data_IF_002263478391
#
_entry.id   IF_002263478391
#
_cell.length_a   1.000
_cell.length_b   1.000
_cell.length_c   1.000
_cell.angle_alpha   90.00
_cell.angle_beta   90.00
_cell.angle_gamma   90.00
#
_symmetry.space_group_name_H-M   'P 1'
#
loop_
_entity.id
_entity.type
_entity.pdbx_description
1 polymer ?
#
# COMPACT_ATOMS: atom_id res chain seq x y z
N UNK A 1 7.59 23.87 -4.33
CA UNK A 1 7.76 23.03 -5.08
C UNK A 1 6.12 21.90 -5.39
N UNK A 2 6.08 22.27 -6.15
CA UNK A 2 4.94 21.13 -6.69
C UNK A 2 5.39 19.66 -6.22
N UNK A 3 4.40 19.21 -5.30
CA UNK A 3 4.29 17.59 -5.22
C UNK A 3 4.67 16.71 -6.54
N UNK A 4 5.65 15.88 -6.55
CA UNK A 4 5.35 14.94 -6.94
C UNK A 4 4.41 13.79 -7.53
N UNK A 5 4.19 13.16 -6.28
CA UNK A 5 3.63 11.98 -5.91
C UNK A 5 2.71 12.52 -4.67
N UNK A 6 1.80 12.05 -4.29
CA UNK A 6 0.65 11.46 -3.36
C UNK A 6 0.56 9.77 -3.12
N UNK A 7 0.63 9.54 -1.69
CA UNK A 7 0.26 8.26 -1.38
C UNK A 7 -1.04 7.90 -1.04
N UNK A 8 -1.58 7.00 -1.73
CA UNK A 8 -3.27 6.38 -1.36
C UNK A 8 -3.06 4.93 0.08
N UNK A 9 -3.61 5.38 1.31
CA UNK A 9 -3.63 4.30 2.51
C UNK A 9 -5.10 3.87 2.68
N UNK A 10 -4.77 3.12 3.89
CA UNK A 10 -6.27 2.56 4.80
C UNK A 10 -5.81 2.81 6.13
N UNK A 11 -6.05 3.46 6.76
CA UNK A 11 -5.74 2.81 8.62
C UNK A 11 -6.69 2.13 8.98
N UNK A 12 -5.67 1.66 10.04
CA UNK A 12 -6.57 0.83 10.52
C UNK A 12 -7.09 1.79 12.28
N UNK A 13 -7.73 1.37 13.19
CA UNK A 13 -8.18 1.78 14.28
C UNK A 13 -6.40 2.35 15.08
N UNK A 14 -6.18 3.50 15.45
CA UNK A 14 -5.21 3.76 16.70
C UNK A 14 -4.87 3.35 17.95
N UNK A 15 -4.14 2.03 17.77
CA UNK A 15 -4.43 1.71 19.36
C UNK A 15 -3.80 0.21 19.36
N UNK A 16 -2.86 0.47 20.42
CA UNK A 16 -2.11 -0.58 20.48
C UNK A 16 -0.49 -0.47 20.20
N UNK A 17 -0.54 -1.63 19.24
CA UNK A 17 1.17 -1.87 18.23
C UNK A 17 0.33 -1.02 17.31
N UNK A 18 -0.97 -0.61 16.72
CA UNK A 18 -1.12 0.00 15.28
C UNK A 18 -0.65 1.56 15.65
N UNK A 19 -1.18 1.83 16.72
CA UNK A 19 -1.21 3.29 17.04
C UNK A 19 0.72 3.50 16.72
N UNK A 20 1.67 2.80 17.49
CA UNK A 20 3.04 3.05 17.45
C UNK A 20 3.84 3.08 16.14
N UNK A 21 3.03 1.97 15.23
CA UNK A 21 3.26 1.50 13.76
C UNK A 21 2.71 2.44 12.92
N UNK A 22 1.72 3.02 13.15
CA UNK A 22 1.26 3.74 11.75
C UNK A 22 1.41 5.38 12.18
N UNK A 23 1.86 5.83 13.26
CA UNK A 23 2.55 6.89 13.46
C UNK A 23 3.73 7.15 12.98
N UNK A 24 4.61 5.94 13.07
CA UNK A 24 5.62 5.59 12.82
C UNK A 24 5.98 5.93 11.55
N UNK A 25 5.12 5.47 10.53
CA UNK A 25 5.29 5.25 8.92
C UNK A 25 4.36 6.41 8.60
N UNK A 26 3.44 7.32 9.01
CA UNK A 26 2.81 8.68 8.92
C UNK A 26 4.24 9.87 9.34
N UNK A 27 5.06 9.70 10.16
CA UNK A 27 6.33 10.28 10.47
C UNK A 27 7.45 10.44 9.43
N UNK A 28 7.25 8.93 8.81
CA UNK A 28 8.30 8.48 7.41
C UNK A 28 8.23 9.13 6.44
N UNK A 29 6.98 9.08 6.34
CA UNK A 29 6.02 9.69 5.17
C UNK A 29 6.09 11.66 4.51
N UNK A 30 5.88 11.66 6.20
CA UNK A 30 6.36 13.49 6.24
C UNK A 30 7.72 13.38 5.65
N UNK A 31 9.01 12.85 6.52
CA UNK A 31 9.93 13.17 6.27
C UNK A 31 10.47 13.09 5.11
N UNK A 32 9.35 12.48 3.67
CA UNK A 32 9.98 12.29 2.66
C UNK A 32 8.53 13.36 1.86
N UNK A 33 8.42 14.00 2.31
CA UNK A 33 7.23 15.30 1.57
C UNK A 33 6.41 14.57 1.51
N UNK A 34 5.55 13.45 1.26
CA UNK A 34 5.04 13.09 0.71
C UNK A 34 3.15 13.36 1.07
N UNK A 35 2.31 13.60 0.55
CA UNK A 35 0.82 13.58 0.54
C UNK A 35 -0.11 12.73 0.73
N UNK A 36 -0.63 12.47 1.34
CA UNK A 36 -1.68 11.27 1.93
C UNK A 36 -2.83 11.37 1.97
N UNK A 37 -3.48 10.36 0.98
CA UNK A 37 -4.88 10.44 1.30
C UNK A 37 -5.67 9.16 1.74
N UNK A 38 -6.29 9.27 2.68
CA UNK A 38 -6.72 7.79 3.53
C UNK A 38 -8.56 8.27 3.90
N UNK A 39 -9.05 6.86 4.15
CA UNK A 39 -10.40 7.31 4.11
C UNK A 39 -11.03 7.33 5.80
N UNK A 40 -11.91 8.00 6.05
CA UNK A 40 -12.30 8.01 7.29
C UNK A 40 -13.09 7.03 7.42
N UNK A 41 -12.71 5.80 7.75
CA UNK A 41 -13.85 4.78 7.54
C UNK A 41 -13.56 4.35 9.07
N UNK A 42 -12.92 4.64 10.28
CA UNK A 42 -13.52 4.00 11.74
C UNK A 42 -13.05 5.01 12.25
N UNK A 43 -14.00 5.23 13.15
CA UNK A 43 -13.73 5.88 14.54
C UNK A 43 -12.38 6.58 15.16
N UNK A 44 -12.56 7.81 15.42
CA UNK A 44 -11.02 8.12 16.11
C UNK A 44 -9.63 8.34 15.25
N UNK A 45 -9.71 7.49 13.56
CA UNK A 45 -8.46 8.10 12.78
C UNK A 45 -8.42 9.79 12.40
N UNK A 46 -9.79 10.25 12.00
CA UNK A 46 -9.04 11.86 11.83
C UNK A 46 -8.59 12.57 13.27
N UNK A 47 -8.90 11.94 14.13
CA UNK A 47 -8.91 12.37 16.04
C UNK A 47 -6.86 12.11 16.03
N UNK A 48 -6.26 10.73 15.80
CA UNK A 48 -5.25 10.20 15.70
C UNK A 48 -4.49 10.89 14.75
N UNK A 49 -4.75 11.20 13.80
CA UNK A 49 -3.75 12.10 12.73
C UNK A 49 -4.06 13.38 12.72
N UNK A 50 -4.90 14.36 13.68
CA UNK A 50 -5.05 15.76 13.89
C UNK A 50 -3.34 16.83 13.75
N UNK A 51 -1.96 16.02 13.88
CA UNK A 51 -1.04 16.46 14.26
C UNK A 51 0.05 16.38 12.64
N UNK A 52 -0.85 15.94 11.73
CA UNK A 52 0.29 15.40 10.54
C UNK A 52 -0.72 16.18 9.53
N UNK A 53 -0.02 16.84 8.76
CA UNK A 53 -0.65 18.37 8.37
C UNK A 53 -0.87 17.32 6.75
N UNK A 54 -0.51 16.76 6.28
CA UNK A 54 -0.33 15.89 4.75
C UNK A 54 -0.98 14.82 4.58
N UNK A 55 -2.31 14.91 5.50
CA UNK A 55 -3.05 13.84 5.41
C UNK A 55 -4.65 14.52 4.52
N UNK A 56 -4.77 13.90 3.67
CA UNK A 56 -6.61 14.27 3.70
C UNK A 56 -7.51 13.33 3.72
N UNK A 57 -8.21 13.70 4.40
CA UNK A 57 -9.11 12.34 4.36
C UNK A 57 -10.24 12.12 3.41
N UNK A 58 -10.56 11.06 2.79
CA UNK A 58 -11.79 11.05 2.05
C UNK A 58 -12.96 10.21 2.57
N UNK A 59 -14.53 10.33 2.29
CA UNK A 59 -15.36 10.10 2.81
C UNK A 59 -16.18 9.15 2.18
N UNK A 60 -17.14 7.91 2.38
CA UNK A 60 -18.04 7.18 1.79
C UNK A 60 -17.55 6.40 1.14
N UNK A 61 -16.44 5.83 0.95
CA UNK A 61 -15.17 4.53 0.60
C UNK A 61 -16.36 3.49 0.98
N UNK A 62 -16.23 2.26 0.09
CA UNK A 62 -16.95 1.15 0.37
C UNK A 62 -16.00 0.14 1.17
N UNK A 63 -16.74 -0.52 2.20
CA UNK A 63 -16.18 -1.60 3.13
C UNK A 63 -16.11 -2.64 2.72
N UNK A 64 -15.55 -4.11 3.62
CA UNK A 64 -16.32 -5.38 3.31
C UNK A 64 -17.56 -5.73 4.25
N UNK A 65 -18.28 -4.74 4.94
CA UNK A 65 -19.43 -5.44 5.43
C UNK A 65 -20.50 -4.08 4.75
N UNK A 66 -20.39 -3.48 3.56
CA UNK A 66 -21.51 -3.44 2.88
C UNK A 66 -21.46 -4.26 1.78
N UNK A 67 -20.54 -5.36 1.89
CA UNK A 67 -20.62 -6.73 0.98
C UNK A 67 -21.01 -7.86 1.75
N UNK A 68 -21.36 -7.37 3.48
CA UNK A 68 -21.60 -8.51 4.15
C UNK A 68 -20.84 -9.03 4.31
N UNK A 69 -19.98 -8.84 5.24
CA UNK A 69 -18.13 -9.66 5.52
C UNK A 69 -17.91 -8.75 6.57
N UNK A 70 -18.86 -7.91 7.57
CA UNK A 70 -18.99 -7.52 9.01
C UNK A 70 -16.98 -6.76 9.57
N UNK A 71 -16.31 -6.70 7.84
CA UNK A 71 -14.59 -6.19 8.29
C UNK A 71 -15.17 -4.52 7.37
N UNK A 72 -14.22 -3.72 8.66
CA UNK A 72 -14.40 -1.98 8.16
C UNK A 72 -13.27 -1.80 7.34
N UNK A 73 -12.37 -2.92 6.64
CA UNK A 73 -11.64 -2.94 5.57
C UNK A 73 -12.10 -2.49 4.32
N UNK A 74 -11.17 -0.97 3.70
CA UNK A 74 -12.03 -0.88 2.55
C UNK A 74 -12.12 -1.82 1.04
N UNK A 75 -13.21 -1.32 -0.04
CA UNK A 75 -12.88 -1.96 -1.25
C UNK A 75 -12.09 -1.37 -1.82
N UNK A 76 -10.86 -1.87 -2.27
CA UNK A 76 -9.72 -1.33 -2.66
C UNK A 76 -10.23 -0.43 -4.19
N UNK A 77 -10.90 -0.94 -5.05
CA UNK A 77 -11.74 -0.32 -6.19
C UNK A 77 -11.59 0.66 -6.17
N UNK A 78 -13.00 1.33 -4.93
CA UNK A 78 -13.82 2.36 -4.34
C UNK A 78 -12.96 3.11 -3.55
N UNK A 79 -11.86 3.05 -2.79
CA UNK A 79 -10.66 3.79 -2.03
C UNK A 79 -10.19 4.68 -3.50
N UNK A 80 -9.58 3.70 -4.29
CA UNK A 80 -9.02 4.50 -5.89
C UNK A 80 -9.79 5.46 -6.38
N UNK A 81 -10.74 5.12 -7.04
CA UNK A 81 -11.69 5.63 -7.35
C UNK A 81 -11.97 7.41 -6.58
N UNK A 82 -12.07 6.82 -5.50
CA UNK A 82 -12.57 8.28 -4.68
C UNK A 82 -11.19 9.11 -4.35
N UNK A 83 -10.29 8.35 -4.30
CA UNK A 83 -8.84 9.62 -4.17
C UNK A 83 -8.56 10.20 -5.03
N UNK A 84 -8.58 8.97 -6.34
CA UNK A 84 -7.98 10.19 -7.58
C UNK A 84 -8.26 11.71 -7.88
N UNK A 85 -9.89 12.05 -7.52
CA UNK A 85 -10.09 13.39 -7.98
C UNK A 85 -9.62 14.51 -7.23
N UNK A 86 -9.38 14.23 -5.87
CA UNK A 86 -8.88 14.86 -4.75
C UNK A 86 -7.16 14.97 -5.26
N UNK A 87 -6.55 14.02 -5.29
CA UNK A 87 -5.34 14.27 -5.82
C UNK A 87 -4.39 15.02 -6.95
N UNK A 88 -3.74 15.87 -6.64
CA UNK A 88 -3.41 16.81 -8.10
C UNK A 88 -1.96 16.17 -8.31
N UNK A 89 -1.33 15.61 -7.99
CA UNK A 89 0.38 15.30 -7.92
C UNK A 89 0.11 14.21 -9.44
N UNK A 90 0.80 13.82 -9.97
CA UNK A 90 1.03 13.12 -11.58
C UNK A 90 1.22 11.95 -11.11
N UNK A 91 1.80 11.54 -10.36
CA UNK A 91 2.20 9.79 -9.84
C UNK A 91 1.41 9.86 -8.78
N UNK A 92 0.67 8.61 -8.23
CA UNK A 92 0.01 7.86 -7.24
C UNK A 92 0.33 6.93 -7.05
N UNK A 93 0.47 6.55 -5.97
CA UNK A 93 0.99 5.11 -4.46
C UNK A 93 0.03 4.88 -4.26
N UNK A 94 -0.42 3.64 -3.94
CA UNK A 94 -1.11 3.46 -2.99
C UNK A 94 -0.03 2.48 -1.82
N UNK A 95 0.14 2.31 -0.69
CA UNK A 95 1.30 2.07 0.48
C UNK A 95 0.44 1.56 1.76
N UNK A 96 0.64 0.33 1.91
CA UNK A 96 0.27 -0.10 3.19
C UNK A 96 0.31 0.91 4.61
N UNK A 97 -0.89 0.86 5.31
CA UNK A 97 -0.69 2.09 6.67
C UNK A 97 0.76 1.66 7.91
N UNK A 98 1.15 0.68 7.48
CA UNK A 98 2.15 -0.21 8.59
C UNK A 98 3.39 0.17 7.71
N UNK A 99 3.74 0.46 6.50
CA UNK A 99 5.01 0.59 5.83
C UNK A 99 5.32 2.10 6.22
N UNK A 100 6.70 1.61 7.01
CA UNK A 100 7.60 2.84 7.01
C UNK A 100 8.89 3.47 5.71
N UNK A 101 8.74 4.12 5.51
CA UNK A 101 9.69 4.79 4.21
C UNK A 101 11.09 5.33 5.14
N UNK A 102 12.05 4.74 4.05
CA UNK A 102 13.23 5.26 4.25
C UNK A 102 13.44 6.44 3.45
N UNK A 103 14.72 7.40 4.24
CA UNK A 103 15.07 8.50 3.86
C UNK A 103 15.20 8.67 1.41
N UNK A 104 14.93 9.43 1.65
CA UNK A 104 15.30 9.78 -0.10
C UNK A 104 14.28 9.31 -0.63
N UNK A 105 13.07 8.42 -0.18
CA UNK A 105 11.90 7.91 -1.31
C UNK A 105 11.40 8.88 -2.40
N UNK A 106 10.84 9.86 -2.27
CA UNK A 106 10.50 10.94 -2.91
C UNK A 106 11.63 11.31 -3.65
N UNK A 107 12.80 11.37 -3.30
CA UNK A 107 14.10 12.33 -4.72
C UNK A 107 14.70 10.91 -5.51
N UNK A 108 14.33 9.08 -4.77
CA UNK A 108 14.48 8.10 -5.72
C UNK A 108 13.20 7.67 -6.74
N UNK A 109 12.08 8.37 -6.45
CA UNK A 109 11.33 8.42 -6.94
C UNK A 109 11.44 9.36 -8.35
N UNK A 110 11.45 10.58 -8.22
CA UNK A 110 11.94 12.02 -9.11
C UNK A 110 13.01 10.96 -10.27
N UNK A 111 13.78 10.19 -9.70
CA UNK A 111 15.49 9.69 -10.36
C UNK A 111 14.79 8.98 -11.41
N UNK A 112 13.62 7.64 -10.71
CA UNK A 112 13.07 6.96 -11.77
C UNK A 112 12.21 7.63 -12.93
N UNK A 113 11.40 8.52 -12.28
CA UNK A 113 10.40 9.38 -13.25
C UNK A 113 11.38 9.95 -14.61
N UNK A 114 12.44 10.21 -14.02
CA UNK A 114 13.43 11.43 -15.07
C UNK A 114 14.04 10.12 -15.97
N UNK A 115 14.34 9.15 -15.52
CA UNK A 115 14.59 7.75 -16.61
C UNK A 115 13.85 7.13 -17.38
N UNK A 116 12.92 6.92 -16.46
CA UNK A 116 11.94 5.98 -16.97
C UNK A 116 10.57 6.81 -17.84
N UNK A 117 10.46 7.94 -17.50
CA UNK A 117 9.22 8.84 -17.79
C UNK A 117 7.86 8.57 -16.76
N UNK A 118 6.94 8.84 -16.85
CA UNK A 118 5.69 8.82 -15.86
C UNK A 118 4.78 7.60 -16.56
N UNK A 119 4.54 7.29 -17.78
CA UNK A 119 3.99 5.80 -17.82
C UNK A 119 4.60 4.51 -17.48
N UNK A 120 4.74 4.56 -16.19
CA UNK A 120 5.15 3.26 -15.74
C UNK A 120 4.47 2.91 -14.90
N UNK A 121 4.66 1.64 -14.11
CA UNK A 121 3.72 0.55 -13.14
C UNK A 121 5.05 0.30 -12.11
N UNK A 122 5.48 0.65 -11.20
CA UNK A 122 6.23 0.16 -10.28
C UNK A 122 5.67 -0.31 -8.81
N UNK A 123 6.61 -1.33 -8.22
CA UNK A 123 6.54 -2.01 -7.62
C UNK A 123 7.23 -2.76 -6.58
N UNK A 124 7.63 -3.28 -5.22
CA UNK A 124 8.49 -3.62 -4.21
C UNK A 124 8.42 -4.45 -3.25
N UNK A 125 9.06 -5.32 -3.28
CA UNK A 125 8.92 -5.89 -2.09
C UNK A 125 9.03 -5.26 -0.35
N UNK A 126 8.85 -5.53 0.56
CA UNK A 126 9.42 -5.23 1.83
C UNK A 126 10.08 -5.67 2.24
N UNK A 127 10.58 -4.87 3.73
CA UNK A 127 11.88 -6.38 4.39
C UNK A 127 10.62 -5.92 5.85
N UNK A 128 10.57 -6.86 6.53
CA UNK A 128 10.11 -7.23 7.83
C UNK A 128 11.42 -6.46 8.97
N UNK A 129 10.84 -5.80 9.94
CA UNK A 129 11.62 -5.55 11.00
C UNK A 129 11.10 -5.51 12.79
N UNK A 130 11.98 -5.44 13.61
CA UNK A 130 11.06 -5.37 14.76
C UNK A 130 10.87 -3.75 15.10
N UNK A 131 9.79 -3.43 15.69
CA UNK A 131 10.14 -1.79 16.11
C UNK A 131 9.18 -2.07 17.22
N UNK A 132 10.02 -1.47 18.46
CA UNK A 132 9.27 -1.49 20.06
C UNK A 132 9.32 -0.30 20.71
N UNK A 133 9.50 0.85 19.64
CA UNK A 133 9.57 2.01 19.96
C UNK A 133 8.26 3.14 18.94
N UNK A 134 8.43 4.12 19.37
CA UNK A 134 8.09 5.23 18.14
C UNK A 134 8.86 5.55 17.42
N UNK A 135 8.63 5.69 16.50
CA UNK A 135 9.56 6.64 15.42
C UNK A 135 8.84 7.90 14.83
N UNK A 136 9.07 9.38 16.00
CA UNK A 136 8.61 10.28 16.25
C UNK A 136 9.35 11.48 16.06
N UNK A 137 10.69 11.54 15.85
CA UNK A 137 11.82 12.76 15.66
C UNK A 137 13.18 11.83 14.44
N UNK A 138 13.95 12.81 14.40
CA UNK A 138 15.20 12.07 13.30
C UNK A 138 15.88 11.34 14.23
N UNK A 139 16.37 11.23 15.35
CA UNK A 139 17.31 10.00 15.85
C UNK A 139 16.39 8.72 15.77
N UNK A 140 15.71 8.80 16.63
CA UNK A 140 14.85 7.26 15.87
C UNK A 140 14.37 6.73 14.49
N UNK A 141 14.35 8.18 13.65
CA UNK A 141 14.16 7.90 11.68
C UNK A 141 15.36 7.18 11.55
N UNK A 142 16.50 7.53 11.66
CA UNK A 142 17.82 7.27 11.70
C UNK A 142 17.85 5.48 12.36
N UNK A 143 17.33 5.86 13.76
CA UNK A 143 17.63 4.41 13.95
C UNK A 143 17.21 3.01 13.38
N UNK A 144 15.79 3.55 12.86
CA UNK A 144 15.22 2.28 12.44
C UNK A 144 15.56 2.16 10.78
N UNK A 145 16.04 2.60 9.80
CA UNK A 145 16.86 2.89 9.24
C UNK A 145 18.32 1.65 8.86
N UNK A 146 18.93 1.30 10.30
CA UNK A 146 20.25 0.93 10.45
C UNK A 146 19.57 -0.41 11.38
N UNK A 147 17.74 -0.83 11.75
CA UNK A 147 17.43 -1.99 12.30
C UNK A 147 18.06 -3.28 10.78
N UNK A 148 18.19 -4.72 11.94
CA UNK A 148 18.13 -5.31 10.86
C UNK A 148 17.05 -5.84 10.18
N UNK A 149 17.06 -6.76 8.68
CA UNK A 149 15.68 -6.51 8.03
C UNK A 149 15.81 -8.29 7.38
N UNK A 150 14.52 -8.80 7.59
CA UNK A 150 14.27 -9.73 6.54
C UNK A 150 13.48 -9.59 5.56
N UNK A 151 13.75 -10.00 4.02
CA UNK A 151 12.83 -9.59 2.92
C UNK A 151 11.78 -10.33 2.76
N UNK A 152 10.45 -10.00 2.75
CA UNK A 152 9.45 -10.24 2.47
C UNK A 152 9.10 -10.66 1.26
N UNK A 153 8.00 -11.80 0.60
CA UNK A 153 7.96 -11.74 -0.72
C UNK A 153 6.69 -11.25 -1.46
N UNK A 154 6.00 -10.57 -0.13
CA UNK A 154 5.12 -9.94 -0.69
C UNK A 154 5.67 -7.96 -1.10
N UNK A 155 4.35 -7.35 -1.92
CA UNK A 155 4.43 -6.30 -1.90
C UNK A 155 3.22 -5.06 -1.57
N UNK A 156 3.66 -4.48 -0.56
CA UNK A 156 2.85 -3.29 0.52
C UNK A 156 2.91 -1.90 -0.28
N UNK A 157 3.40 -1.64 -2.06
CA UNK A 157 3.48 -0.41 -2.32
C UNK A 157 3.14 -0.74 -4.10
N UNK A 158 2.65 0.19 -4.35
CA UNK A 158 2.55 0.55 -6.30
C UNK A 158 2.37 1.81 -6.46
N UNK A 159 3.11 1.89 -7.42
CA UNK A 159 3.44 3.62 -7.92
C UNK A 159 2.62 3.45 -9.49
N UNK A 160 2.06 4.15 -9.55
CA UNK A 160 1.81 4.65 -11.12
C UNK A 160 1.61 6.07 -11.32
N UNK A 161 0.93 6.55 -12.84
CA UNK A 161 0.27 7.61 -12.85
C UNK A 161 -1.32 7.50 -12.27
N UNK A 162 -2.23 9.09 -12.69
CA UNK A 162 -3.32 8.80 -12.57
C UNK A 162 -3.82 8.10 -13.61
N UNK A 163 -3.41 8.19 -14.88
CA UNK A 163 -3.79 7.49 -15.45
C UNK A 163 -3.84 5.94 -15.99
N UNK A 164 -2.77 5.66 -15.44
CA UNK A 164 -2.82 3.83 -15.38
C UNK A 164 -3.71 3.51 -14.36
N UNK A 165 -3.71 3.98 -12.88
CA UNK A 165 -4.58 3.78 -11.96
C UNK A 165 -6.06 3.69 -12.38
N UNK A 166 -6.18 4.66 -13.12
CA UNK A 166 -8.40 4.42 -13.92
C UNK A 166 -8.37 3.65 -14.79
N UNK A 167 -7.13 3.36 -15.36
CA UNK A 167 -6.97 1.57 -16.36
C UNK A 167 -7.15 0.60 -15.57
N UNK A 168 -6.28 0.10 -14.07
CA UNK A 168 -6.07 -0.71 -13.25
C UNK A 168 -7.44 -0.86 -12.67
N UNK A 169 -8.24 0.11 -12.62
CA UNK A 169 -9.70 0.10 -11.76
C UNK A 169 -10.99 -0.07 -12.19
N UNK A 170 -10.79 0.36 -13.43
CA UNK A 170 -12.09 0.18 -14.16
C UNK A 170 -12.13 -0.97 -14.70
N UNK A 171 -11.67 -2.08 -14.61
CA UNK A 171 -11.94 -3.65 -14.42
C UNK A 171 -12.09 -4.62 -13.55
N UNK A 172 -11.30 -3.59 -11.75
CA UNK A 172 -11.13 -4.11 -10.77
C UNK A 172 -12.36 -5.16 -10.09
N UNK A 173 -12.65 -6.17 -9.87
CA UNK A 173 -13.28 -6.28 -8.86
C UNK A 173 -13.64 -6.15 -7.37
N UNK A 174 -14.57 -6.35 -6.88
CA UNK A 174 -14.57 -5.55 -5.59
C UNK A 174 -13.70 -6.39 -4.10
N UNK A 175 -12.35 -5.94 -4.61
CA UNK A 175 -11.22 -7.22 -3.54
C UNK A 175 -11.53 -6.09 -1.79
N UNK A 176 -11.28 -6.54 -1.18
CA UNK A 176 -11.27 -6.58 0.32
C UNK A 176 -9.91 -6.14 0.47
N UNK A 177 -9.21 -4.79 1.05
CA UNK A 177 -8.35 -4.76 1.32
C UNK A 177 -7.53 -5.62 2.42
N UNK A 178 -6.48 -5.58 2.34
CA UNK A 178 -5.16 -6.31 3.77
C UNK A 178 -6.00 -7.84 3.57
N UNK A 179 -6.60 -8.54 2.50
CA UNK A 179 -6.70 -10.28 2.43
C UNK A 179 -6.08 -10.29 1.11
N UNK A 180 -6.24 -11.50 0.55
CA UNK A 180 -5.27 -12.01 -0.87
C UNK A 180 -5.40 -11.32 -2.02
N UNK A 181 -4.48 -11.78 -3.04
CA UNK A 181 -4.73 -11.75 -4.32
C UNK A 181 -5.27 -10.15 -4.96
N UNK A 182 -4.74 -8.88 -3.60
CA UNK A 182 -5.12 -8.37 -4.46
C UNK A 182 -4.19 -7.59 -5.72
N UNK A 183 -2.83 -7.65 -4.99
CA UNK A 183 -1.26 -7.77 -5.40
C UNK A 183 -1.25 -8.17 -6.93
N UNK A 184 -1.66 -9.56 -6.88
CA UNK A 184 -1.58 -10.70 -7.97
C UNK A 184 -2.65 -9.87 -9.28
N UNK A 185 -3.49 -9.32 -8.67
CA UNK A 185 -4.52 -8.55 -9.96
C UNK A 185 -3.79 -7.63 -10.35
N UNK A 186 -3.07 -6.71 -9.42
CA UNK A 186 -2.55 -5.45 -10.12
C UNK A 186 -1.43 -6.12 -10.44
N UNK A 187 -0.51 -7.02 -10.99
CA UNK A 187 0.67 -7.42 -11.83
C UNK A 187 -0.63 -8.51 -12.95
N UNK A 188 -1.13 -9.07 -12.71
CA UNK A 188 -1.29 -9.20 -13.90
C UNK A 188 -2.42 -7.88 -14.81
N UNK A 189 -2.83 -7.00 -14.37
CA UNK A 189 -3.23 -6.12 -15.27
C UNK A 189 -2.40 -5.40 -15.75
N UNK A 190 -0.88 -4.87 -14.89
CA UNK A 190 0.11 -4.41 -15.51
C UNK A 190 0.72 -5.37 -16.93
N UNK A 191 0.54 -6.94 -16.85
CA UNK A 191 1.36 -7.48 -17.69
C UNK A 191 -0.07 -7.45 -19.02
N UNK A 192 -1.20 -7.46 -18.87
CA UNK A 192 -2.35 -7.70 -19.82
C UNK A 192 -2.01 -6.37 -20.64
N UNK A 193 -1.89 -5.53 -20.12
CA UNK A 193 -2.07 -4.01 -20.55
C UNK A 193 -1.01 -3.41 -21.12
N UNK A 194 0.26 -4.50 -20.84
CA UNK A 194 1.38 -4.16 -21.76
C UNK A 194 1.84 -2.85 -21.10
N UNK A 195 2.23 -2.68 -19.69
CA UNK A 195 2.79 -1.60 -18.86
C UNK A 195 3.99 -1.64 -18.55
N UNK A 196 4.99 -1.02 -18.70
CA UNK A 196 6.36 -0.56 -18.13
C UNK A 196 6.35 -0.66 -16.65
N UNK A 197 6.68 -1.53 -16.64
CA UNK A 197 6.18 -2.20 -15.16
C UNK A 197 8.14 -2.98 -15.14
N UNK A 198 7.88 -2.47 -13.53
CA UNK A 198 9.36 -2.57 -12.69
C UNK A 198 9.69 -3.35 -11.19
N UNK A 199 10.69 -4.26 -11.15
CA UNK A 199 10.73 -4.06 -9.21
C UNK A 199 11.64 -3.11 -9.40
N UNK A 200 11.01 -2.69 -7.89
CA UNK A 200 12.09 -1.86 -7.31
C UNK A 200 12.42 -2.24 -5.63
N UNK A 201 12.23 -3.42 -5.07
CA UNK A 201 12.77 -3.69 -4.05
C UNK A 201 14.20 -3.13 -3.55
N UNK A 202 14.89 -3.12 -4.64
CA UNK A 202 16.26 -2.76 -4.06
C UNK A 202 16.45 -1.43 -4.17
N UNK A 203 15.59 -0.68 -4.95
CA UNK A 203 16.08 0.97 -5.07
C UNK A 203 15.08 1.03 -3.96
N UNK A 204 14.07 1.26 -3.75
CA UNK A 204 13.03 1.71 -3.25
C UNK A 204 12.81 0.32 -1.88
N UNK A 205 13.74 0.43 -0.97
CA UNK A 205 13.64 -0.41 0.14
C UNK A 205 12.26 -0.05 0.99
N UNK A 206 11.69 -0.45 1.17
CA UNK A 206 10.57 -0.65 2.57
C UNK A 206 10.21 -1.68 3.56
N UNK A 207 9.90 -0.68 4.70
CA UNK A 207 10.05 -1.63 6.24
C UNK A 207 8.92 -1.64 6.53
N UNK A 208 8.28 -2.84 7.32
CA UNK A 208 7.23 -3.30 7.80
C UNK A 208 7.37 -3.65 8.98
N UNK A 209 7.26 -3.04 10.34
CA UNK A 209 7.35 -3.71 11.78
C UNK A 209 6.68 -4.81 11.21
N UNK A 210 7.19 -5.59 12.20
CA UNK A 210 6.19 -6.80 12.54
C UNK A 210 5.52 -6.83 14.28
N UNK A 211 4.20 -6.93 13.88
CA UNK A 211 2.88 -7.06 14.67
C UNK A 211 2.88 -8.15 15.22
N UNK A 212 2.54 -8.67 16.80
CA UNK A 212 2.09 -9.30 16.75
C UNK A 212 0.73 -9.96 16.53
N UNK A 213 -0.35 -9.17 16.07
CA UNK A 213 -1.71 -9.31 15.33
C UNK A 213 -1.41 -9.66 14.00
N UNK A 214 -1.00 -10.74 13.78
CA UNK A 214 -0.36 -12.16 13.02
C UNK A 214 -1.23 -11.24 11.81
N UNK A 215 -1.38 -11.04 10.80
CA UNK A 215 -2.50 -11.00 9.12
C UNK A 215 -3.67 -12.08 9.50
N UNK A 216 -4.72 -11.41 9.12
CA UNK A 216 -5.27 -12.43 8.91
C UNK A 216 -5.13 -13.93 7.87
N UNK A 217 -3.98 -13.74 7.03
CA UNK A 217 -3.81 -14.45 6.21
C UNK A 217 -2.81 -15.66 6.71
N UNK A 218 -2.14 -15.12 7.88
CA UNK A 218 -1.15 -15.64 8.80
C UNK A 218 -1.80 -16.69 9.18
N UNK A 219 -2.88 -16.12 10.10
CA UNK A 219 -3.75 -17.01 11.11
C UNK A 219 -4.75 -17.86 10.06
N UNK A 220 -5.00 -17.53 9.31
CA UNK A 220 -5.65 -18.67 7.79
C UNK A 220 -4.90 -19.81 7.52
N UNK A 221 -3.70 -18.98 7.42
CA UNK A 221 -2.53 -20.20 6.95
C UNK A 221 -2.00 -21.24 8.18
N UNK A 222 -2.09 -20.69 9.56
CA UNK A 222 -1.46 -21.89 10.51
C UNK A 222 -2.93 -22.41 11.23
N UNK A 223 -3.99 -22.02 10.77
CA UNK A 223 -5.33 -23.15 11.18
C UNK A 223 -6.18 -23.22 9.72
N UNK A 224 -5.56 -23.43 8.62
CA UNK A 224 -6.19 -24.25 7.70
C UNK A 224 -7.78 -23.44 7.25
N UNK A 225 -8.24 -22.39 7.71
CA UNK A 225 -9.56 -21.43 7.51
C UNK A 225 -9.15 -20.15 7.65
N UNK A 226 -10.14 -20.62 5.68
CA UNK A 226 -9.90 -18.77 5.23
C UNK A 226 -11.11 -17.69 6.03
N UNK A 227 -11.07 -16.47 6.54
CA UNK A 227 -11.99 -16.16 7.00
C UNK A 227 -13.27 -15.68 5.44
N UNK A 228 -14.54 -15.87 5.53
CA UNK A 228 -15.31 -14.83 4.96
C UNK A 228 -15.00 -14.45 3.42
N UNK A 229 -13.97 -12.80 4.01
CA UNK A 229 -13.81 -11.88 3.18
C UNK A 229 -12.34 -12.07 2.39
N UNK A 230 -11.52 -13.54 3.24
CA UNK A 230 -10.46 -13.93 1.95
C UNK A 230 -10.77 -14.80 0.96
N UNK A 231 -11.85 -15.73 1.47
CA UNK A 231 -12.56 -16.49 0.61
C UNK A 231 -13.30 -15.79 -0.55
N UNK A 232 -13.99 -14.52 0.16
CA UNK A 232 -14.70 -13.19 -1.32
C UNK A 232 -13.54 -13.50 -2.72
N UNK A 233 -12.15 -12.53 -1.71
CA UNK A 233 -11.02 -12.25 -2.28
C UNK A 233 -10.99 -13.41 -3.46
N UNK A 234 -10.16 -14.73 -2.94
CA UNK A 234 -9.89 -15.56 -3.57
C UNK A 234 -10.97 -15.87 -4.76
N UNK A 235 -12.14 -16.17 -4.55
CA UNK A 235 -13.10 -16.77 -5.79
C UNK A 235 -13.06 -15.67 -6.74
N UNK A 236 -13.03 -13.97 -6.22
CA UNK A 236 -12.52 -13.39 -7.69
C UNK A 236 -11.62 -13.47 -8.04
N UNK A 237 -10.47 -14.00 -7.59
CA UNK A 237 -9.23 -14.42 -8.09
C UNK A 237 -9.48 -15.13 -9.24
N UNK A 238 -9.96 -16.65 -8.30
CA UNK A 238 -9.61 -17.99 -9.08
C UNK A 238 -10.72 -17.45 -10.27
N UNK A 239 -11.27 -17.02 -10.26
CA UNK A 239 -12.12 -16.74 -11.86
C UNK A 239 -11.58 -15.76 -12.65
N UNK A 240 -10.47 -15.34 -12.37
CA UNK A 240 -9.91 -14.24 -13.41
C UNK A 240 -8.56 -15.26 -13.82
N UNK A 241 -7.57 -16.21 -12.73
CA UNK A 241 -6.53 -16.82 -13.35
C UNK A 241 -7.31 -17.89 -14.18
N UNK A 242 -8.15 -18.80 -14.02
CA UNK A 242 -8.63 -19.45 -15.06
C UNK A 242 -8.79 -18.81 -16.51
N UNK A 243 -8.70 -17.48 -16.39
CA UNK A 243 -9.29 -16.79 -17.76
C UNK A 243 -7.94 -16.33 -18.16
N UNK A 244 -6.88 -15.88 -17.64
CA UNK A 244 -5.35 -15.03 -18.01
C UNK A 244 -4.07 -16.18 -17.28
N UNK A 245 -3.78 -16.58 -16.39
CA UNK A 245 -3.25 -17.39 -15.79
C UNK A 245 -2.38 -16.29 -14.84
N UNK A 246 -1.41 -16.75 -14.43
CA UNK A 246 -1.00 -15.97 -12.94
C UNK A 246 0.39 -15.37 -13.72
N UNK A 247 0.67 -13.75 -12.36
CA UNK A 247 2.09 -13.25 -13.12
C UNK A 247 2.86 -13.21 -11.80
N UNK A 248 4.44 -12.93 -11.73
CA UNK A 248 4.69 -12.98 -10.20
C UNK A 248 6.00 -11.78 -10.80
N UNK A 249 6.03 -10.60 -9.98
CA UNK A 249 7.32 -9.67 -9.90
C UNK A 249 8.66 -9.89 -9.95
N UNK A 250 8.80 -11.22 -10.03
CA UNK A 250 9.97 -12.18 -10.09
C UNK A 250 10.81 -11.94 -11.44
N UNK A 251 10.03 -11.97 -12.08
CA UNK A 251 10.20 -11.97 -13.67
C UNK A 251 10.40 -10.33 -13.97
N UNK A 252 10.04 -9.59 -13.37
CA UNK A 252 10.14 -7.74 -13.89
C UNK A 252 11.66 -7.32 -13.80
N UNK A 253 12.05 -6.21 -14.50
CA UNK A 253 13.12 -5.77 -14.82
C UNK A 253 13.08 -4.96 -13.30
N UNK A 254 15.01 -5.45 -12.78
CA UNK A 254 14.77 -4.54 -11.52
C UNK A 254 15.04 -3.20 -12.17
N UNK A 255 14.97 -2.10 -10.78
CA UNK A 255 15.62 -0.81 -10.92
C UNK A 255 16.84 -0.99 -9.94
N UNK A 256 18.34 -0.56 -10.56
CA UNK A 256 19.15 -0.79 -9.96
C UNK A 256 19.75 0.80 -9.35
#
# INVERSE_FOLDING_TARGET
MNKLISMVTAFKKFQGNYDRIQKSAIFSWNSNDLQVVAPNNEVGIKDSCKDFQNITFIEGVKRGRELGFGTQAPIFKDLIERALPVIGTPMIGFLNADIVLLEDFSKKIEKILEKYGYDIFITGSRSDIRLDYYVNDEPSYKRIQAEPRTLFSGSDFFITSKFIWRLLVSGMPDFIMGRCCLSDWLYLQAHINRLKKYNCTNFLPTLHPVHGDEHIYQQEKAHGIKSPSSQHNLNLWNFVVEKYGSVSIKNWPEIA
#
